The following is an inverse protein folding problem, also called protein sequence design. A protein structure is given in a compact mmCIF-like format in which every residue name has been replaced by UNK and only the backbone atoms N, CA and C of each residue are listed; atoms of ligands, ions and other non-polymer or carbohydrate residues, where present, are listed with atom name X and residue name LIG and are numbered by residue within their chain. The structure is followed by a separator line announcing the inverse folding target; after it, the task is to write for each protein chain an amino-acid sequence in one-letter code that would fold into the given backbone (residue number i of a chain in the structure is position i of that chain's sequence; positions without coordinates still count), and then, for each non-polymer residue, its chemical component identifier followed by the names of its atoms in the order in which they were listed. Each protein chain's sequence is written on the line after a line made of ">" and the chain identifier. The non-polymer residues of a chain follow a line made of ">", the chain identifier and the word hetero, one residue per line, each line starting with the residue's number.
data_IF_797598945779
#
_entry.id   IF_797598945779
#
_cell.length_a   1.000
_cell.length_b   1.000
_cell.length_c   1.000
_cell.angle_alpha   90.00
_cell.angle_beta   90.00
_cell.angle_gamma   90.00
#
_symmetry.space_group_name_H-M   'P 1'
#
loop_
_entity.id
_entity.type
_entity.pdbx_description
1 polymer ?
#
# COMPACT_ATOMS: atom_id res chain seq x y z
N UNK A 1 17.41 -15.60 -21.10
CA UNK A 1 17.61 -14.69 -20.15
C UNK A 1 16.91 -14.32 -19.28
N UNK A 2 17.61 -13.90 -17.66
CA UNK A 2 17.15 -14.34 -16.82
C UNK A 2 16.31 -12.98 -16.29
N UNK A 3 14.97 -13.03 -15.86
CA UNK A 3 14.40 -11.94 -15.65
C UNK A 3 14.89 -11.19 -14.41
N UNK A 4 15.48 -10.06 -14.87
CA UNK A 4 16.51 -8.81 -14.50
C UNK A 4 15.31 -7.54 -13.45
N UNK A 5 14.95 -9.00 -12.94
CA UNK A 5 14.44 -7.96 -11.42
C UNK A 5 15.28 -7.23 -10.81
N UNK A 6 14.63 -5.78 -10.27
CA UNK A 6 15.88 -4.73 -9.71
C UNK A 6 16.22 -5.57 -8.27
N UNK A 7 17.71 -5.52 -8.07
CA UNK A 7 18.20 -6.40 -6.93
C UNK A 7 17.60 -5.27 -5.65
N UNK A 8 17.42 -3.97 -6.17
CA UNK A 8 16.78 -3.26 -5.15
C UNK A 8 15.41 -2.44 -5.32
N UNK A 9 14.41 -3.01 -5.10
CA UNK A 9 13.10 -2.06 -5.47
C UNK A 9 12.73 -1.31 -4.03
N UNK A 10 12.66 0.08 -4.12
CA UNK A 10 12.18 0.68 -2.85
C UNK A 10 10.63 0.62 -2.64
N UNK A 11 10.31 -0.22 -1.30
CA UNK A 11 9.07 -0.06 -1.49
C UNK A 11 8.39 1.04 0.40
N UNK A 12 7.48 1.81 -0.70
CA UNK A 12 7.26 2.92 0.74
C UNK A 12 5.68 2.36 0.63
N UNK A 13 5.15 2.08 1.72
CA UNK A 13 3.79 2.12 2.23
C UNK A 13 3.10 3.56 2.71
N UNK A 14 2.15 4.64 2.03
CA UNK A 14 1.74 5.38 2.57
C UNK A 14 0.21 5.47 3.11
N UNK A 15 -0.31 5.76 4.38
CA UNK A 15 -1.30 5.81 5.08
C UNK A 15 -1.78 6.91 4.57
N UNK A 16 -2.41 7.19 3.70
CA UNK A 16 -3.23 8.56 3.21
C UNK A 16 -4.32 9.17 4.14
N UNK A 17 -4.81 8.40 5.32
CA UNK A 17 -5.68 8.70 6.36
C UNK A 17 -4.67 9.45 7.23
N UNK A 18 -3.55 9.05 7.44
CA UNK A 18 -2.47 9.53 8.89
C UNK A 18 -1.59 10.64 8.14
N UNK A 19 -1.42 10.42 7.02
CA UNK A 19 -0.62 11.06 6.29
C UNK A 19 0.92 10.41 6.65
N UNK A 20 1.23 9.12 7.16
CA UNK A 20 2.55 8.57 7.25
C UNK A 20 2.91 7.73 6.20
N UNK A 21 4.02 7.18 6.43
CA UNK A 21 5.01 6.90 5.33
C UNK A 21 5.92 5.60 6.34
N UNK A 22 5.25 4.53 5.49
CA UNK A 22 6.12 3.39 6.04
C UNK A 22 7.19 2.98 5.21
N UNK A 23 8.33 2.37 5.61
CA UNK A 23 9.25 1.49 4.57
C UNK A 23 9.20 0.50 4.18
N UNK A 24 8.74 -0.62 3.43
CA UNK A 24 8.67 -2.12 3.71
C UNK A 24 10.27 -2.73 4.02
N UNK A 25 10.09 -3.41 5.44
CA UNK A 25 11.05 -3.46 6.01
C UNK A 25 11.97 -5.28 5.02
N UNK A 26 10.26 -5.73 5.09
CA UNK A 26 10.92 -7.09 4.43
C UNK A 26 10.42 -7.60 2.90
N UNK A 27 11.35 -7.57 2.03
CA UNK A 27 10.58 -7.66 0.76
C UNK A 27 11.17 -9.41 0.29
N UNK A 28 9.94 -9.99 -0.02
CA UNK A 28 10.04 -11.68 -0.56
C UNK A 28 9.53 -11.68 -1.97
N UNK A 29 10.80 -12.01 -2.90
CA UNK A 29 9.94 -12.32 -4.34
C UNK A 29 9.57 -13.73 -4.50
N UNK A 30 8.41 -13.86 -4.79
CA UNK A 30 7.54 -14.94 -5.13
C UNK A 30 7.27 -15.60 -6.42
N UNK A 31 7.34 -16.59 -7.33
CA UNK A 31 7.20 -16.70 -8.74
C UNK A 31 6.22 -17.46 -8.71
N UNK A 32 5.35 -17.52 -9.64
CA UNK A 32 4.09 -17.99 -10.33
C UNK A 32 4.33 -19.15 -10.24
N UNK A 33 5.31 -19.92 -9.82
CA UNK A 33 5.29 -21.70 -9.39
C UNK A 33 5.37 -21.62 -8.09
N UNK A 34 5.84 -20.79 -7.33
CA UNK A 34 6.01 -21.02 -5.89
C UNK A 34 4.46 -20.66 -5.25
N UNK A 35 4.18 -21.39 -4.21
CA UNK A 35 3.20 -20.77 -3.16
C UNK A 35 2.16 -19.56 -2.55
N UNK A 36 1.60 -18.95 -2.96
CA UNK A 36 1.73 -17.66 -2.07
C UNK A 36 1.59 -17.54 -0.78
N UNK A 37 2.28 -16.46 -0.40
CA UNK A 37 2.13 -16.08 1.25
C UNK A 37 0.72 -15.97 1.90
N UNK A 38 0.62 -16.72 3.15
CA UNK A 38 -0.32 -16.80 3.43
C UNK A 38 -0.42 -15.17 4.24
N UNK A 39 -1.18 -14.31 3.89
CA UNK A 39 -1.39 -13.30 4.27
C UNK A 39 -1.41 -12.95 6.05
N UNK A 40 -0.27 -12.50 6.50
CA UNK A 40 -0.65 -12.07 8.14
C UNK A 40 -0.95 -11.15 8.53
N UNK A 41 -2.70 -11.54 9.51
CA UNK A 41 -2.79 -10.25 10.67
C UNK A 41 -2.58 -10.10 11.63
N UNK A 42 -1.11 -10.32 11.80
CA UNK A 42 -0.36 -10.13 12.96
C UNK A 42 -0.10 -8.11 13.10
N UNK A 43 -0.35 -7.45 12.79
CA UNK A 43 -0.27 -6.04 12.79
C UNK A 43 0.89 -5.89 11.92
N UNK A 44 1.16 -6.97 10.66
CA UNK A 44 1.56 -6.60 9.26
C UNK A 44 0.72 -5.97 8.45
N UNK A 45 1.48 -5.46 7.07
CA UNK A 45 0.85 -5.26 6.16
C UNK A 45 1.03 -5.91 5.13
N UNK A 46 0.81 -7.22 4.25
CA UNK A 46 1.29 -7.96 3.36
C UNK A 46 0.71 -7.26 1.96
N UNK A 47 1.83 -6.97 1.33
CA UNK A 47 1.74 -6.69 -0.15
C UNK A 47 1.85 -7.21 -0.66
N UNK A 48 0.98 -7.96 -1.91
CA UNK A 48 1.61 -8.82 -3.33
C UNK A 48 1.45 -8.19 -4.36
N UNK A 49 2.78 -7.67 -5.66
CA UNK A 49 3.09 -7.25 -6.23
C UNK A 49 3.15 -7.67 -7.42
N UNK A 50 1.94 -7.49 -7.91
CA UNK A 50 2.24 -8.26 -9.66
C UNK A 50 3.04 -7.64 -10.41
N UNK A 51 4.28 -8.00 -11.08
CA UNK A 51 5.32 -6.87 -11.88
C UNK A 51 5.06 -7.65 -13.34
N UNK A 52 5.48 -7.06 -14.25
CA UNK A 52 5.14 -7.35 -15.94
C UNK A 52 6.17 -8.15 -16.02
N UNK A 53 5.67 -9.16 -16.67
CA UNK A 53 6.73 -10.37 -17.96
C UNK A 53 8.41 -9.48 -17.38
N UNK A 54 8.76 -8.26 -18.05
CA UNK A 54 10.38 -8.02 -17.76
C UNK A 54 10.62 -7.72 -16.40
N UNK A 55 10.06 -7.44 -15.64
CA UNK A 55 10.50 -7.18 -14.21
C UNK A 55 10.65 -5.22 -13.69
N UNK A 56 10.51 -4.71 -15.27
CA UNK A 56 10.46 -2.97 -15.16
C UNK A 56 9.29 -2.32 -14.19
N UNK A 57 8.05 -2.34 -14.35
CA UNK A 57 7.17 -2.08 -13.57
C UNK A 57 6.06 -3.03 -12.97
N UNK A 58 5.54 -2.84 -12.03
CA UNK A 58 4.05 -3.36 -10.83
C UNK A 58 3.17 -3.11 -12.39
N UNK A 59 2.41 -4.17 -12.12
CA UNK A 59 1.18 -4.36 -13.22
C UNK A 59 -0.03 -3.67 -11.93
N UNK A 60 0.26 -4.29 -11.14
CA UNK A 60 -1.20 -4.47 -9.97
C UNK A 60 -0.49 -5.22 -8.00
N UNK A 61 -0.98 -3.93 -7.50
CA UNK A 61 -0.91 -4.14 -6.13
C UNK A 61 -2.14 -4.75 -5.35
N UNK A 62 -2.02 -5.85 -4.44
CA UNK A 62 -3.15 -6.12 -3.58
C UNK A 62 -2.65 -6.03 -2.24
N UNK A 63 -3.27 -6.40 -1.55
CA UNK A 63 -3.15 -6.28 0.18
C UNK A 63 -3.87 -7.58 0.23
N UNK A 64 -2.90 -8.40 1.08
CA UNK A 64 -3.83 -9.78 1.63
C UNK A 64 -4.05 -9.15 3.14
N UNK A 65 -3.42 -8.54 3.70
CA UNK A 65 -3.69 -7.90 5.05
C UNK A 65 -5.23 -7.45 4.93
N UNK A 66 -6.19 -7.21 5.96
CA UNK A 66 -7.58 -7.03 6.28
C UNK A 66 -7.66 -6.01 6.55
N UNK A 67 -6.37 -5.31 7.29
CA UNK A 67 -6.09 -4.39 8.02
C UNK A 67 -5.96 -2.95 7.30
N UNK A 68 -5.45 -2.91 5.92
CA UNK A 68 -4.85 -1.81 4.72
C UNK A 68 -5.79 -2.48 3.13
N UNK A 69 -6.54 -1.40 2.98
CA UNK A 69 -7.07 -1.18 1.62
C UNK A 69 -5.88 -0.22 0.59
N UNK A 70 -5.71 -1.15 -0.36
CA UNK A 70 -4.85 -0.05 -1.17
C UNK A 70 -5.59 0.86 -2.29
N UNK A 71 -5.23 2.12 -1.85
CA UNK A 71 -6.21 2.94 -2.55
C UNK A 71 -5.58 3.88 -3.87
N UNK A 72 -4.28 3.69 -4.34
CA UNK A 72 -3.16 4.11 -5.15
C UNK A 72 -2.09 3.30 -5.10
N UNK A 73 -0.97 3.60 -6.47
CA UNK A 73 -0.16 2.71 -6.74
C UNK A 73 0.64 3.67 -7.32
N UNK A 74 2.06 3.95 -7.12
CA UNK A 74 2.60 5.01 -8.11
C UNK A 74 4.23 4.41 -8.07
N UNK A 75 4.80 4.27 -9.34
CA UNK A 75 5.93 3.73 -9.78
C UNK A 75 6.52 4.74 -10.09
N UNK A 76 8.22 4.97 -9.57
CA UNK A 76 8.92 5.89 -9.98
C UNK A 76 10.34 5.30 -10.63
N UNK A 77 10.78 4.75 -11.96
CA UNK A 77 11.58 4.30 -12.58
C UNK A 77 12.71 4.81 -12.37
N UNK A 78 13.87 3.95 -12.27
CA UNK A 78 15.13 4.57 -11.72
C UNK A 78 15.83 4.98 -13.51
N UNK A 79 15.76 6.40 -13.65
CA UNK A 79 16.77 6.92 -14.98
C UNK A 79 18.29 7.04 -14.85
N UNK A 80 18.85 6.15 -15.96
CA UNK A 80 20.57 6.35 -15.67
C UNK A 80 20.80 7.72 -16.29
N UNK A 81 22.21 7.91 -16.27
CA UNK A 81 23.10 7.01 -15.36
C UNK A 81 23.38 7.41 -14.22
N UNK A 82 23.13 6.69 -12.82
CA UNK A 82 23.77 7.14 -11.27
C UNK A 82 22.44 7.12 -10.56
N UNK A 83 21.13 7.04 -10.89
CA UNK A 83 20.23 7.22 -9.74
C UNK A 83 19.34 6.12 -9.21
N UNK A 84 18.97 6.48 -7.81
CA UNK A 84 18.54 5.13 -7.20
C UNK A 84 17.32 4.29 -7.49
N UNK A 85 17.40 2.86 -6.67
CA UNK A 85 16.77 2.13 -6.93
C UNK A 85 15.23 2.26 -7.41
N UNK A 86 14.52 2.07 -8.29
CA UNK A 86 12.91 1.80 -8.70
C UNK A 86 12.52 2.17 -7.26
N UNK A 87 11.66 3.09 -7.23
CA UNK A 87 10.54 2.87 -6.36
C UNK A 87 9.08 2.81 -6.29
N UNK A 88 8.27 1.87 -5.14
CA UNK A 88 7.57 1.21 -5.55
C UNK A 88 6.39 2.15 -4.37
N UNK A 89 5.47 3.47 -4.25
CA UNK A 89 4.93 4.09 -3.45
C UNK A 89 3.44 3.22 -3.92
N UNK A 90 2.70 2.28 -2.55
CA UNK A 90 1.72 1.83 -2.00
C UNK A 90 0.71 3.13 -1.50
N UNK A 91 0.37 3.80 -2.31
CA UNK A 91 -1.01 4.50 -0.73
C UNK A 91 -1.98 3.82 -0.55
N UNK A 92 -2.01 3.73 0.80
CA UNK A 92 -2.99 2.87 1.57
C UNK A 92 -3.81 3.29 2.61
N UNK A 93 -4.62 2.88 3.18
CA UNK A 93 -5.59 3.31 4.19
C UNK A 93 -5.80 2.10 5.01
N UNK A 94 -5.31 2.67 6.28
CA UNK A 94 -5.72 1.42 7.16
C UNK A 94 -6.85 1.35 7.54
N UNK A 95 -7.64 0.48 7.88
CA UNK A 95 -9.13 0.13 8.32
C UNK A 95 -9.62 0.67 9.74
N UNK A 96 -8.27 0.98 10.68
CA UNK A 96 -8.52 1.49 11.55
C UNK A 96 -8.87 2.97 11.51
N UNK A 97 -8.10 3.58 10.42
CA UNK A 97 -8.13 4.59 10.68
C UNK A 97 -9.69 5.30 9.90
N UNK A 98 -10.68 4.36 8.77
CA UNK A 98 -11.31 4.42 8.54
C UNK A 98 -12.41 4.36 9.22
N UNK A 99 -12.56 3.52 10.33
CA UNK A 99 -13.34 3.66 11.82
C UNK A 99 -13.17 4.90 12.38
N UNK A 100 -12.21 5.54 12.43
CA UNK A 100 -11.69 6.90 13.26
C UNK A 100 -12.35 8.05 12.53
N UNK A 101 -12.60 7.98 11.16
CA UNK A 101 -13.05 8.57 10.20
C UNK A 101 -14.48 9.04 9.89
N UNK A 102 -14.92 7.70 10.01
CA UNK A 102 -16.39 7.57 10.37
C UNK A 102 -17.29 7.62 11.19
N UNK A 103 -16.62 7.47 12.74
CA UNK A 103 -16.94 8.19 14.20
C UNK A 103 -16.78 9.24 13.71
N UNK A 104 -15.56 10.32 13.49
CA UNK A 104 -15.59 11.46 13.38
C UNK A 104 -16.61 12.35 12.69
N UNK A 105 -17.02 11.75 11.45
CA UNK A 105 -18.47 12.50 10.27
C UNK A 105 -19.11 11.70 10.83
N UNK A 106 -19.68 10.57 11.22
CA UNK A 106 -21.30 10.20 11.74
C UNK A 106 -21.58 11.14 13.01
N UNK A 107 -20.23 11.77 13.98
CA UNK A 107 -21.06 12.83 15.19
C UNK A 107 -20.96 14.45 14.69
N UNK A 108 -21.05 14.29 13.43
CA UNK A 108 -21.92 15.70 12.73
C UNK A 108 -23.21 15.48 12.56
N UNK A 109 -24.43 15.29 13.93
CA UNK A 109 -25.90 15.11 13.41
C UNK A 109 -26.53 16.74 13.54
N UNK A 110 -26.56 16.81 12.74
CA UNK A 110 -27.44 18.41 12.72
C UNK A 110 -28.21 18.29 14.02
N UNK A 111 -27.81 19.29 15.15
CA UNK A 111 -28.25 19.94 16.00
C UNK A 111 -29.17 20.77 15.90
N UNK A 112 -30.38 20.54 15.48
CA UNK A 112 -31.78 20.55 15.35
C UNK A 112 -32.35 21.01 16.94
N UNK A 113 -31.49 21.76 17.15
CA UNK A 113 -31.98 22.72 19.00
C UNK A 113 -32.88 24.48 18.13
N UNK A 114 -33.79 23.85 17.89
CA UNK A 114 -34.79 25.30 17.87
C UNK A 114 -35.72 24.79 18.96
N UNK A 115 -35.55 25.26 20.12
CA UNK A 115 -36.60 25.41 21.25
C UNK A 115 -37.26 27.10 20.99
N UNK A 116 -38.23 26.75 21.48
CA UNK A 116 -38.49 28.53 22.13
C UNK A 116 -39.28 29.92 20.94
N UNK A 117 -40.76 29.91 20.62
CA UNK A 117 -41.01 30.12 21.53
C UNK A 117 -42.84 29.77 21.28
#
# INVERSE_FOLDING_TARGET
>A
MAPQIPDQIQFQLRDVAQGLTYSASTTEYVFADDPMPAGTDNGQVTLVVDMSENGDQPVSVKSLSSSLMVSDIRWTPSEPPGRPAPTLTVDGIAHESVELVKKALGDLEPATQADAD
#
